data_IF_803404966744
#
_entry.id   IF_803404966744
#
_cell.length_a   1.000
_cell.length_b   1.000
_cell.length_c   1.000
_cell.angle_alpha   90.00
_cell.angle_beta   90.00
_cell.angle_gamma   90.00
#
_symmetry.space_group_name_H-M   'P 1'
#
loop_
_entity.id
_entity.type
_entity.pdbx_description
1 polymer ?
#
# COMPACT_ATOMS: atom_id res chain seq x y z
N UNK A 1 0.65 11.23 -9.84
CA UNK A 1 1.18 10.87 -9.13
C UNK A 1 1.20 10.61 -7.72
N UNK A 2 1.13 9.69 -6.64
CA UNK A 2 0.95 9.81 -5.47
C UNK A 2 2.45 10.26 -4.64
N UNK A 3 2.32 11.03 -3.80
CA UNK A 3 3.82 10.79 -3.11
C UNK A 3 3.46 11.15 -1.60
N UNK A 4 4.39 10.00 -0.83
CA UNK A 4 4.09 10.00 0.39
C UNK A 4 5.62 10.36 1.26
N UNK A 5 5.54 10.85 2.31
CA UNK A 5 6.66 11.84 2.92
C UNK A 5 6.53 10.33 4.31
N UNK A 6 7.76 9.36 4.39
CA UNK A 6 7.69 9.07 5.75
C UNK A 6 9.17 9.12 6.64
N UNK A 7 8.87 9.54 8.03
CA UNK A 7 10.04 10.11 9.19
C UNK A 7 9.75 8.95 10.47
N UNK A 8 10.81 8.39 10.31
CA UNK A 8 11.41 6.87 11.15
C UNK A 8 11.78 8.07 12.19
N UNK A 9 11.51 7.39 13.67
CA UNK A 9 11.65 7.43 14.92
C UNK A 9 13.17 7.83 14.94
N UNK A 10 14.58 7.62 14.35
CA UNK A 10 15.83 7.88 14.24
C UNK A 10 16.51 9.29 13.38
N UNK A 11 15.03 9.86 13.13
CA UNK A 11 15.20 11.20 12.24
C UNK A 11 15.77 10.87 10.40
N UNK A 12 15.52 9.54 10.23
CA UNK A 12 15.83 9.09 8.68
C UNK A 12 14.56 9.50 8.17
N UNK A 13 14.51 10.06 6.93
CA UNK A 13 13.06 9.76 6.70
C UNK A 13 13.63 9.87 4.51
N UNK A 14 12.10 9.49 4.18
CA UNK A 14 12.36 9.65 2.78
C UNK A 14 11.14 9.68 1.84
N UNK A 15 11.08 9.73 0.60
CA UNK A 15 9.88 10.31 -0.42
C UNK A 15 9.53 9.15 -0.60
N UNK A 16 8.59 8.36 -1.29
CA UNK A 16 7.99 7.39 -2.40
C UNK A 16 6.96 7.75 -3.14
N UNK A 17 6.90 7.50 -4.49
CA UNK A 17 6.31 8.55 -5.65
C UNK A 17 5.91 7.62 -6.58
N UNK A 18 4.71 7.33 -6.53
CA UNK A 18 4.13 6.29 -7.45
C UNK A 18 3.05 7.02 -8.64
N UNK A 19 2.98 6.02 -9.68
CA UNK A 19 1.59 6.35 -10.58
C UNK A 19 0.33 6.71 -9.70
N UNK A 20 -0.39 7.70 -10.15
CA UNK A 20 -1.97 7.81 -9.61
C UNK A 20 -2.70 7.12 -10.20
N UNK A 21 -3.62 6.01 -10.05
CA UNK A 21 -4.22 5.22 -10.30
C UNK A 21 -5.94 5.40 -10.52
N UNK A 22 -6.47 5.93 -11.39
CA UNK A 22 -7.93 6.51 -11.45
C UNK A 22 -8.42 5.62 -11.46
N UNK A 23 -9.23 5.16 -10.42
CA UNK A 23 -10.46 3.61 -10.17
C UNK A 23 -11.48 4.19 -8.94
N UNK A 24 -12.61 3.50 -9.18
CA UNK A 24 -13.25 3.25 -7.99
C UNK A 24 -13.52 2.33 -6.83
N UNK A 25 -12.49 1.64 -7.48
CA UNK A 25 -12.52 0.41 -6.69
C UNK A 25 -11.42 0.22 -5.71
N UNK A 26 -11.21 1.21 -4.67
CA UNK A 26 -10.90 1.60 -3.75
C UNK A 26 -10.53 1.07 -2.26
N UNK A 27 -11.67 0.41 -2.03
CA UNK A 27 -12.03 -0.13 -0.61
C UNK A 27 -10.90 -1.03 -0.33
N UNK A 28 -10.38 -0.44 1.24
CA UNK A 28 -9.56 -1.01 2.10
C UNK A 28 -8.41 -1.34 1.84
N UNK A 29 -8.05 0.20 0.85
CA UNK A 29 -6.63 0.71 0.59
C UNK A 29 -6.04 0.60 1.97
N UNK A 30 -6.16 1.70 2.63
CA UNK A 30 -5.50 1.94 4.31
C UNK A 30 -5.37 0.34 4.86
N UNK A 31 -6.78 -0.44 4.87
CA UNK A 31 -6.26 -1.65 5.81
C UNK A 31 -5.50 -2.33 5.50
N UNK A 32 -4.85 -2.46 4.26
CA UNK A 32 -3.91 -3.11 3.09
C UNK A 32 -2.64 -3.42 3.48
N UNK A 33 -2.40 -1.53 3.40
CA UNK A 33 -1.61 -0.84 3.50
C UNK A 33 -1.02 -1.40 5.25
N UNK A 34 -1.99 -1.05 6.39
CA UNK A 34 -1.78 -1.12 7.71
C UNK A 34 -1.39 -2.69 7.78
N UNK A 35 -1.74 -3.25 7.18
CA UNK A 35 -2.18 -5.26 7.45
C UNK A 35 -0.75 -5.75 6.97
N UNK A 36 -0.30 -5.02 5.62
CA UNK A 36 0.91 -5.54 5.09
C UNK A 36 2.03 -4.64 5.78
N UNK A 37 2.21 -3.72 6.25
CA UNK A 37 3.09 -3.36 7.22
C UNK A 37 3.34 -4.45 8.07
N UNK A 38 2.36 -4.15 9.16
CA UNK A 38 2.40 -6.06 10.20
C UNK A 38 2.55 -6.76 9.87
N UNK A 39 2.34 -7.39 9.17
CA UNK A 39 3.22 -8.64 8.27
C UNK A 39 4.34 -8.83 8.06
N UNK A 40 5.00 -7.67 7.25
CA UNK A 40 6.46 -7.86 6.97
C UNK A 40 6.76 -7.42 8.40
N UNK A 41 6.52 -6.36 9.34
CA UNK A 41 7.29 -6.50 10.52
C UNK A 41 7.12 -8.03 11.18
N UNK A 42 5.93 -9.08 11.25
CA UNK A 42 6.05 -9.69 11.94
C UNK A 42 6.98 -10.86 11.15
N UNK A 43 7.32 -10.78 9.45
CA UNK A 43 8.22 -11.61 8.94
C UNK A 43 10.15 -11.27 8.98
N UNK A 44 9.73 -10.26 9.94
CA UNK A 44 11.48 -9.46 10.54
C UNK A 44 12.16 -8.04 9.39
N UNK A 45 11.38 -7.54 8.57
CA UNK A 45 11.72 -6.86 7.86
C UNK A 45 11.93 -5.82 8.92
N UNK A 46 12.60 -4.71 8.32
CA UNK A 46 12.71 -3.66 9.11
C UNK A 46 11.39 -2.47 8.86
N UNK A 47 11.53 -1.43 9.70
CA UNK A 47 9.91 -0.57 9.71
C UNK A 47 10.43 0.11 8.05
N UNK A 48 11.67 0.54 7.54
CA UNK A 48 11.35 1.37 6.27
C UNK A 48 11.42 0.04 5.45
N UNK A 49 12.05 -1.32 5.27
CA UNK A 49 11.17 -2.32 4.09
C UNK A 49 10.06 -2.56 4.41
N UNK A 50 9.54 -2.67 5.37
CA UNK A 50 7.95 -2.96 5.77
C UNK A 50 6.97 -2.11 5.31
N UNK A 51 7.56 -0.54 5.06
CA UNK A 51 6.45 0.56 4.63
C UNK A 51 6.84 0.35 2.62
N UNK A 52 7.98 0.52 2.50
CA UNK A 52 8.29 -0.23 0.84
C UNK A 52 7.65 -1.07 0.14
N UNK A 53 7.55 -2.55 0.80
CA UNK A 53 7.07 -3.33 0.76
C UNK A 53 5.41 -3.06 0.50
N UNK A 54 4.62 -2.45 1.58
CA UNK A 54 3.08 -2.38 1.78
C UNK A 54 2.96 -1.49 0.64
N UNK A 55 3.62 -0.35 0.26
CA UNK A 55 3.15 0.90 -0.62
C UNK A 55 3.21 -0.50 -2.21
N UNK A 56 4.01 -0.59 -2.47
CA UNK A 56 4.29 -1.42 -3.86
C UNK A 56 2.92 -2.43 -3.84
N UNK A 57 2.96 -3.04 -2.52
CA UNK A 57 1.39 -4.39 -2.97
C UNK A 57 0.45 -3.58 -2.62
N UNK A 58 0.26 -2.45 -2.30
CA UNK A 58 -1.13 -2.04 -2.49
C UNK A 58 -1.38 -1.17 -3.51
N UNK A 59 -0.43 -0.08 -4.22
CA UNK A 59 -0.56 0.43 -5.38
C UNK A 59 -0.86 -0.87 -6.44
N UNK A 60 0.09 -2.34 -7.09
CA UNK A 60 -0.19 -3.22 -7.38
C UNK A 60 -1.31 -3.88 -6.86
N UNK A 61 -1.89 -3.92 -5.82
CA UNK A 61 -3.36 -4.31 -5.74
C UNK A 61 -4.68 -3.39 -6.25
N UNK A 62 -4.45 -1.61 -6.20
CA UNK A 62 -5.16 -0.86 -6.97
C UNK A 62 -4.46 -0.90 -8.31
N UNK A 63 -4.35 -1.18 -8.35
CA UNK A 63 -3.56 -1.39 -10.16
C UNK A 63 -4.13 -2.54 -10.83
N UNK A 64 -4.45 -3.47 -10.32
CA UNK A 64 -4.56 -4.85 -10.84
C UNK A 64 -6.53 -5.50 -10.95
N UNK A 65 -6.74 -4.52 -10.68
CA UNK A 65 -8.36 -4.46 -10.44
C UNK A 65 -8.94 -5.86 -10.54
N UNK A 66 -10.03 -5.95 -9.36
CA UNK A 66 -10.78 -7.69 -9.52
C UNK A 66 -12.23 -6.98 -9.78
N UNK A 67 -13.18 -7.19 -10.29
CA UNK A 67 -15.06 -7.09 -10.32
C UNK A 67 -15.27 -7.99 -9.84
N UNK A 68 -15.73 -7.28 -8.09
CA UNK A 68 -16.27 -8.03 -7.46
C UNK A 68 -17.21 -6.90 -6.42
N UNK A 69 -18.57 -6.89 -6.07
CA UNK A 69 -18.93 -6.45 -5.21
C UNK A 69 -19.60 -5.35 -6.29
N UNK A 70 -19.87 -3.96 -5.45
CA UNK A 70 -21.26 -3.10 -5.69
C UNK A 70 -20.08 -1.82 -5.84
N UNK A 71 -20.29 -0.53 -6.79
CA UNK A 71 -19.80 0.54 -6.40
C UNK A 71 -18.31 0.58 -6.54
N UNK A 72 -18.50 1.15 -4.88
CA UNK A 72 -16.49 0.53 -4.52
C UNK A 72 -16.23 -0.56 -4.81
N UNK A 73 -15.75 -1.47 -5.47
CA UNK A 73 -15.06 -2.46 -5.22
C UNK A 73 -13.93 -2.68 -4.51
N UNK A 74 -13.79 -3.73 -3.86
CA UNK A 74 -12.17 -4.06 -3.17
C UNK A 74 -10.94 -3.78 -4.30
N UNK A 75 -9.59 -3.29 -3.19
CA UNK A 75 -8.29 -3.37 -3.76
C UNK A 75 -8.10 -5.27 -4.25
N UNK A 76 -7.26 -5.74 -4.95
CA UNK A 76 -7.10 -7.35 -5.43
C UNK A 76 -5.58 -7.63 -5.03
N UNK A 77 -6.33 -8.18 -3.55
CA UNK A 77 -4.92 -8.88 -2.54
C UNK A 77 -3.96 -10.25 -3.55
N UNK A 78 -4.84 -10.69 -4.81
CA UNK A 78 -3.74 -11.62 -5.65
C UNK A 78 -2.97 -11.82 -6.62
N UNK A 79 -2.40 -10.44 -6.21
CA UNK A 79 -1.11 -9.64 -7.06
C UNK A 79 0.14 -9.74 -6.46
#
# INVERSE_FOLDING_TARGET
TVKDYVLLEDGKNFWLEDEYIDTEHINGTGDTYSACIAAELAKGASVEEAIRISKKYTHDAIKNEIAVGHKFGPINHWV
#
